data_IF_525285800343
#
_entry.id   IF_525285800343
#
_cell.length_a   1.000
_cell.length_b   1.000
_cell.length_c   1.000
_cell.angle_alpha   90.00
_cell.angle_beta   90.00
_cell.angle_gamma   90.00
#
_symmetry.space_group_name_H-M   'P 1'
#
loop_
_entity.id
_entity.type
_entity.pdbx_description
1 polymer ?
#
# COMPACT_ATOMS: atom_id res chain seq x y z
N UNK A 1 -43.49 -7.24 28.83
CA UNK A 1 -42.93 -6.46 27.54
C UNK A 1 -42.29 -7.44 26.79
N UNK A 2 -43.44 -8.71 26.21
CA UNK A 2 -43.08 -9.85 25.33
C UNK A 2 -42.85 -9.52 23.95
N UNK A 3 -43.56 -8.38 23.59
CA UNK A 3 -43.42 -7.64 22.21
C UNK A 3 -42.30 -7.76 21.53
N UNK A 4 -41.50 -6.64 22.54
CA UNK A 4 -40.49 -6.02 21.70
C UNK A 4 -39.05 -6.61 21.49
N UNK A 5 -39.15 -7.81 22.51
CA UNK A 5 -38.35 -8.93 21.65
C UNK A 5 -38.36 -9.88 20.21
N UNK A 6 -39.67 -9.86 20.01
CA UNK A 6 -39.61 -10.11 18.72
C UNK A 6 -38.96 -9.90 17.45
N UNK A 7 -39.70 -8.48 17.93
CA UNK A 7 -39.01 -7.85 17.06
C UNK A 7 -37.54 -7.33 16.57
N UNK A 8 -36.73 -7.59 17.43
CA UNK A 8 -35.20 -7.39 17.51
C UNK A 8 -34.45 -8.38 17.47
N UNK A 9 -35.11 -9.88 17.18
CA UNK A 9 -34.57 -11.76 16.75
C UNK A 9 -35.22 -11.75 15.66
N UNK A 10 -35.89 -11.39 14.96
CA UNK A 10 -37.24 -11.87 14.08
C UNK A 10 -37.28 -11.76 12.98
N UNK A 11 -36.14 -11.20 12.20
CA UNK A 11 -36.38 -11.76 10.42
C UNK A 11 -35.61 -12.18 9.71
N UNK A 12 -35.15 -13.58 9.97
CA UNK A 12 -35.23 -14.03 9.07
C UNK A 12 -35.63 -14.40 7.89
N UNK A 13 -35.47 -12.86 7.23
CA UNK A 13 -36.22 -12.75 5.62
C UNK A 13 -34.83 -13.44 4.61
N UNK A 14 -35.40 -14.53 4.07
CA UNK A 14 -34.74 -14.92 2.93
C UNK A 14 -35.10 -14.30 1.43
N UNK A 15 -33.92 -13.96 1.09
CA UNK A 15 -34.07 -13.21 -0.09
C UNK A 15 -33.06 -12.59 -1.53
N UNK A 16 -32.72 -13.51 -2.08
CA UNK A 16 -30.82 -13.39 -2.91
C UNK A 16 -31.07 -12.13 -3.42
N UNK A 17 -30.02 -11.54 -4.06
CA UNK A 17 -29.88 -10.63 -4.02
C UNK A 17 -28.31 -10.35 -4.47
N UNK A 18 -27.72 -10.76 -5.57
CA UNK A 18 -26.44 -11.00 -5.89
C UNK A 18 -25.23 -10.42 -4.87
N UNK A 19 -24.49 -11.50 -4.56
CA UNK A 19 -22.71 -10.71 -3.83
C UNK A 19 -21.77 -10.97 -5.45
N UNK A 20 -21.22 -10.34 -6.43
CA UNK A 20 -20.21 -10.23 -7.27
C UNK A 20 -20.04 -8.69 -7.39
N UNK A 21 -19.05 -8.12 -7.82
CA UNK A 21 -18.19 -8.57 -6.69
C UNK A 21 -17.82 -7.09 -5.59
N UNK A 22 -17.41 -7.28 -4.21
CA UNK A 22 -16.55 -5.67 -3.89
C UNK A 22 -15.29 -5.70 -4.75
N UNK A 23 -15.54 -4.79 -5.62
CA UNK A 23 -14.37 -3.64 -6.11
C UNK A 23 -13.03 -4.47 -6.00
N UNK A 24 -12.50 -4.08 -7.30
CA UNK A 24 -10.87 -4.76 -7.61
C UNK A 24 -10.23 -3.81 -6.30
N UNK A 25 -9.63 -4.95 -5.92
CA UNK A 25 -8.86 -4.91 -4.66
C UNK A 25 -7.79 -4.25 -5.55
N UNK A 26 -7.46 -3.15 -5.44
CA UNK A 26 -6.35 -2.20 -5.17
C UNK A 26 -5.72 -3.06 -4.58
N UNK A 27 -4.81 -3.79 -4.99
CA UNK A 27 -3.35 -4.55 -4.15
C UNK A 27 -2.69 -3.48 -4.00
N UNK A 28 -3.39 -2.78 -2.70
CA UNK A 28 -2.16 -2.24 -1.54
C UNK A 28 -1.45 -2.97 -1.21
N UNK A 29 -0.22 -3.29 -2.07
CA UNK A 29 0.68 -4.39 -1.54
C UNK A 29 1.19 -3.14 -0.32
N UNK A 30 0.67 -3.45 0.90
CA UNK A 30 1.43 -3.00 2.21
C UNK A 30 2.92 -3.11 1.77
N UNK A 31 3.63 -2.98 1.15
CA UNK A 31 5.70 -3.76 1.25
C UNK A 31 5.43 -3.27 2.89
N UNK A 32 5.77 -4.30 3.65
CA UNK A 32 6.37 -4.18 4.96
C UNK A 32 7.89 -3.68 4.59
N UNK A 33 7.87 -2.29 5.26
CA UNK A 33 9.41 -1.86 4.69
C UNK A 33 9.54 -2.13 6.45
N UNK A 34 10.69 -3.17 6.40
CA UNK A 34 11.82 -3.11 7.86
C UNK A 34 12.15 -1.72 8.41
N UNK A 35 12.64 -2.13 9.41
CA UNK A 35 13.02 -0.83 10.45
C UNK A 35 14.34 -0.29 9.41
N UNK A 36 15.55 -1.42 9.09
CA UNK A 36 16.41 -1.25 8.15
C UNK A 36 16.09 -0.65 6.76
N UNK A 37 15.41 -0.99 6.12
CA UNK A 37 14.91 -0.33 4.52
C UNK A 37 14.26 1.07 5.38
N UNK A 38 13.43 1.30 5.84
CA UNK A 38 13.22 2.66 6.45
C UNK A 38 14.39 3.29 6.74
N UNK A 39 15.30 3.18 7.26
CA UNK A 39 16.53 3.82 7.46
C UNK A 39 17.34 4.10 6.10
N UNK A 40 17.77 3.39 5.19
CA UNK A 40 18.28 3.43 4.10
C UNK A 40 17.21 4.14 3.02
N UNK A 41 15.66 4.18 3.41
CA UNK A 41 14.87 5.42 2.34
C UNK A 41 15.15 6.25 2.74
N UNK A 42 15.46 6.81 4.59
CA UNK A 42 15.30 8.16 4.57
C UNK A 42 17.08 8.70 4.56
N UNK A 43 18.03 7.86 4.69
CA UNK A 43 19.14 8.21 3.56
C UNK A 43 19.15 9.00 2.27
N UNK A 44 18.57 8.32 1.47
CA UNK A 44 18.43 8.32 -0.10
C UNK A 44 17.56 9.96 0.37
N UNK A 45 16.44 10.04 1.10
CA UNK A 45 15.46 10.92 0.81
C UNK A 45 16.00 12.28 1.43
N UNK A 46 17.29 11.91 1.92
CA UNK A 46 17.44 13.13 2.61
C UNK A 46 19.19 13.99 1.41
N UNK A 47 19.12 13.35 0.86
CA UNK A 47 19.94 13.80 -0.18
C UNK A 47 18.90 14.61 -1.04
N UNK A 48 17.35 14.63 -0.85
CA UNK A 48 16.86 15.86 -1.82
C UNK A 48 15.81 14.77 -2.60
N UNK A 49 15.66 13.51 -2.89
CA UNK A 49 15.11 12.52 -3.25
C UNK A 49 13.74 12.39 -2.50
N UNK A 50 12.42 11.90 -3.64
CA UNK A 50 11.09 11.98 -2.81
C UNK A 50 11.04 10.46 -2.68
N UNK A 51 10.31 10.48 -1.41
CA UNK A 51 10.23 8.86 -0.83
C UNK A 51 9.59 7.91 -1.90
N UNK A 52 8.62 8.37 -2.31
CA UNK A 52 8.14 7.23 -3.50
C UNK A 52 8.82 6.48 -4.33
N UNK A 53 9.81 7.57 -5.59
CA UNK A 53 10.62 7.13 -6.13
C UNK A 53 12.21 6.04 -5.32
N UNK A 54 12.58 6.96 -3.99
CA UNK A 54 13.30 6.34 -3.46
C UNK A 54 12.81 4.68 -2.93
N UNK A 55 11.53 4.74 -2.64
CA UNK A 55 10.96 3.22 -2.45
C UNK A 55 11.32 2.48 -4.06
N UNK A 56 10.30 2.92 -4.96
CA UNK A 56 10.60 2.24 -5.78
C UNK A 56 11.16 1.47 -6.58
N UNK A 57 12.97 2.94 -6.46
CA UNK A 57 14.21 2.31 -6.73
C UNK A 57 14.95 1.62 -5.95
N UNK A 58 14.68 1.81 -4.88
CA UNK A 58 15.16 1.07 -3.49
C UNK A 58 14.98 -0.58 -3.48
N UNK A 59 13.49 -1.06 -3.85
CA UNK A 59 13.59 -2.19 -4.30
C UNK A 59 13.56 -2.66 -5.60
N UNK A 60 13.60 -2.07 -6.83
CA UNK A 60 13.81 -2.22 -7.73
C UNK A 60 15.23 -2.80 -7.89
N UNK A 61 16.42 -2.15 -7.15
CA UNK A 61 17.47 -2.18 -7.20
C UNK A 61 17.99 -3.22 -5.87
N UNK A 62 17.22 -4.07 -5.51
CA UNK A 62 17.42 -5.38 -4.94
C UNK A 62 18.01 -5.31 -3.66
N UNK A 63 17.31 -3.51 -2.91
CA UNK A 63 17.60 -3.01 -1.48
C UNK A 63 19.41 -3.05 -1.73
N UNK A 64 19.48 -2.38 -2.83
CA UNK A 64 20.70 -1.71 -2.75
C UNK A 64 20.54 0.00 -2.99
N UNK A 65 21.13 0.38 -1.57
CA UNK A 65 21.72 1.98 -1.77
C UNK A 65 22.17 2.79 -2.48
N UNK A 66 23.57 2.08 -3.26
CA UNK A 66 24.05 2.23 -3.94
C UNK A 66 23.69 2.51 -5.60
N UNK A 67 22.85 1.67 -5.78
CA UNK A 67 21.87 1.43 -7.22
C UNK A 67 20.91 1.97 -7.07
N UNK A 68 20.40 2.24 -6.05
CA UNK A 68 18.90 2.67 -5.33
C UNK A 68 19.17 4.58 -5.82
N UNK A 69 20.68 4.89 -5.45
CA UNK A 69 20.61 6.45 -5.71
C UNK A 69 21.22 6.77 -6.98
N UNK A 70 22.02 5.75 -7.83
CA UNK A 70 22.20 5.39 -9.19
C UNK A 70 20.95 6.04 -9.74
N UNK A 71 20.11 4.87 -9.41
CA UNK A 71 19.01 4.64 -10.23
C UNK A 71 18.22 5.90 -10.57
N UNK A 72 17.95 5.87 -9.32
CA UNK A 72 16.59 7.32 -8.89
C UNK A 72 17.89 9.13 -9.49
N UNK A 73 18.84 9.00 -9.98
CA UNK A 73 19.34 9.96 -10.44
C UNK A 73 19.33 9.80 -12.13
N UNK A 74 19.42 8.49 -12.85
CA UNK A 74 19.30 8.57 -14.04
C UNK A 74 17.83 8.50 -14.34
N UNK A 75 16.67 8.54 -13.76
CA UNK A 75 15.70 8.73 -13.76
C UNK A 75 15.34 10.08 -13.64
N UNK A 76 15.96 10.77 -12.76
CA UNK A 76 15.29 12.06 -12.48
C UNK A 76 16.37 13.26 -13.83
N UNK A 77 17.22 12.57 -14.48
CA UNK A 77 18.22 12.92 -15.19
C UNK A 77 17.62 12.96 -17.08
N UNK A 78 16.78 12.03 -16.96
CA UNK A 78 15.86 11.74 -18.25
C UNK A 78 14.69 12.26 -18.55
N UNK A 79 14.27 12.99 -16.74
CA UNK A 79 12.67 13.78 -17.00
C UNK A 79 13.30 15.70 -16.66
N UNK A 80 14.97 16.49 -17.34
CA UNK A 80 14.81 17.37 -17.57
C UNK A 80 14.80 17.82 -18.95
#
# INVERSE_FOLDING_TARGET
EEFVNLLNNGSVGSGGGGVAPPAGEQRQVAIHVTEAERDAINRLKSMGFPEQLVIEAYFACDKNEDLAANYILARMDEAA
#
